data_IF_486522269714
#
_entry.id   IF_486522269714
#
_cell.length_a   1.000
_cell.length_b   1.000
_cell.length_c   1.000
_cell.angle_alpha   90.00
_cell.angle_beta   90.00
_cell.angle_gamma   90.00
#
_symmetry.space_group_name_H-M   'P 1'
#
loop_
_entity.id
_entity.type
_entity.pdbx_description
1 polymer ?
#
# COMPACT_ATOMS: atom_id res chain seq x y z
N UNK A 1 -4.70 -8.56 10.69
CA UNK A 1 -5.73 -8.70 10.26
C UNK A 1 -6.25 -9.61 9.34
N UNK A 2 -6.98 -9.99 9.29
CA UNK A 2 -7.46 -11.13 7.80
C UNK A 2 -9.42 -11.42 7.90
N UNK A 3 -9.57 -11.82 6.67
CA UNK A 3 -11.34 -11.87 6.76
C UNK A 3 -11.47 -10.90 5.89
N UNK A 4 -12.73 -11.08 5.42
CA UNK A 4 -13.58 -10.06 4.05
C UNK A 4 -13.52 -8.45 3.75
N UNK A 5 -12.65 -7.79 4.99
CA UNK A 5 -12.07 -6.48 5.20
C UNK A 5 -10.74 -6.47 4.28
N UNK A 6 -10.02 -7.66 3.96
CA UNK A 6 -8.90 -7.34 3.55
C UNK A 6 -9.38 -7.66 1.86
N UNK A 7 -10.49 -7.38 1.28
CA UNK A 7 -10.61 -7.72 0.05
C UNK A 7 -10.88 -6.70 -0.71
N UNK A 8 -10.21 -6.34 -1.31
CA UNK A 8 -10.24 -5.01 -2.46
C UNK A 8 -10.25 -5.68 -3.64
N UNK A 9 -11.43 -4.58 -4.72
CA UNK A 9 -11.15 -4.34 -6.11
C UNK A 9 -10.11 -3.33 -6.22
N UNK A 10 -9.40 -3.88 -7.71
CA UNK A 10 -8.18 -2.77 -7.82
C UNK A 10 -8.81 -2.44 -9.32
N UNK A 11 -8.31 -1.27 -9.88
CA UNK A 11 -8.75 -0.65 -11.05
C UNK A 11 -7.39 0.01 -11.24
N UNK A 12 -6.26 -0.39 -11.87
CA UNK A 12 -5.44 0.75 -12.28
C UNK A 12 -5.19 0.88 -13.89
N UNK A 13 -4.74 2.20 -13.69
CA UNK A 13 -4.53 2.93 -15.33
C UNK A 13 -2.84 3.87 -15.26
N UNK A 14 -2.25 2.47 -16.47
CA UNK A 14 -0.74 3.09 -16.08
C UNK A 14 -0.37 3.94 -17.69
N UNK A 15 -0.01 4.69 -17.70
CA UNK A 15 0.80 5.52 -19.00
C UNK A 15 1.65 4.20 -20.22
N UNK A 16 1.29 4.04 -21.14
CA UNK A 16 2.07 3.08 -21.77
C UNK A 16 3.51 3.77 -22.31
N UNK A 17 3.67 5.07 -22.42
CA UNK A 17 4.84 5.67 -22.64
C UNK A 17 6.07 5.33 -21.27
N UNK A 18 5.73 5.55 -20.08
CA UNK A 18 6.45 6.10 -18.70
C UNK A 18 6.62 4.36 -17.91
N UNK A 19 5.32 3.56 -18.16
CA UNK A 19 5.37 2.89 -17.46
C UNK A 19 4.36 3.19 -16.14
N UNK A 20 4.38 4.43 -15.68
CA UNK A 20 3.71 4.99 -14.69
C UNK A 20 2.73 4.75 -14.55
N UNK A 21 1.51 4.53 -12.99
CA UNK A 21 0.76 4.62 -12.83
C UNK A 21 -0.36 6.16 -12.64
N UNK A 22 -1.44 6.06 -13.07
CA UNK A 22 -1.84 7.64 -13.42
C UNK A 22 -3.21 7.20 -12.81
N UNK A 23 -3.92 6.79 -12.98
CA UNK A 23 -5.54 6.64 -12.38
C UNK A 23 -5.70 4.96 -11.24
N UNK A 24 -6.06 4.90 -9.95
CA UNK A 24 -6.39 4.41 -9.30
C UNK A 24 -7.81 4.29 -8.31
N UNK A 25 -8.05 3.43 -8.66
CA UNK A 25 -9.43 3.06 -8.25
C UNK A 25 -9.38 1.87 -6.90
N UNK A 26 -9.51 1.95 -5.51
CA UNK A 26 -9.33 0.51 -4.43
C UNK A 26 -10.47 0.42 -3.85
N UNK A 27 -11.86 -0.21 -3.63
CA UNK A 27 -12.95 -0.46 -3.78
C UNK A 27 -12.41 -1.36 -2.26
N UNK A 28 -13.41 -1.24 -1.25
CA UNK A 28 -13.26 -1.98 -0.42
C UNK A 28 -14.77 -2.69 -0.58
N UNK A 29 -15.19 -3.94 -0.82
CA UNK A 29 -16.56 -4.17 -1.01
C UNK A 29 -17.75 -4.34 0.74
N UNK A 30 -16.30 -4.84 1.55
CA UNK A 30 -16.25 -4.80 2.99
C UNK A 30 -16.33 -4.49 3.95
N UNK A 31 -16.42 -3.30 3.68
CA UNK A 31 -15.45 -2.46 4.32
C UNK A 31 -16.48 -2.18 5.92
N UNK A 32 -17.66 -2.03 6.16
CA UNK A 32 -18.45 -1.44 7.48
C UNK A 32 -19.00 -2.80 7.59
N UNK A 33 -19.67 -3.43 8.72
CA UNK A 33 -20.60 -4.02 8.79
C UNK A 33 -21.56 -3.60 9.91
N UNK A 34 -23.08 -3.24 9.02
CA UNK A 34 -24.03 -2.80 10.49
C UNK A 34 -25.30 -3.60 10.12
N UNK A 35 -26.32 -4.19 11.35
CA UNK A 35 -27.19 -4.54 10.70
C UNK A 35 -27.17 -6.09 10.13
N UNK A 36 -25.92 -6.70 10.03
CA UNK A 36 -26.01 -7.94 8.93
C UNK A 36 -25.86 -7.54 7.73
N UNK A 37 -25.46 -6.24 7.33
CA UNK A 37 -25.65 -6.17 6.18
C UNK A 37 -24.04 -4.96 5.68
N UNK A 38 -23.86 -5.22 4.67
CA UNK A 38 -22.47 -4.72 4.55
C UNK A 38 -22.27 -3.39 3.34
N UNK A 39 -21.56 -2.16 4.08
CA UNK A 39 -21.18 -1.39 3.26
C UNK A 39 -20.26 -1.47 2.45
N UNK A 40 -19.72 -1.06 1.13
CA UNK A 40 -18.29 -0.60 0.73
C UNK A 40 -17.79 0.68 1.01
N UNK A 41 -16.70 0.57 0.82
CA UNK A 41 -16.08 1.96 0.28
C UNK A 41 -14.77 2.45 -0.38
N UNK A 42 -15.21 3.18 -1.08
CA UNK A 42 -14.39 3.36 -2.94
C UNK A 42 -13.27 4.35 -2.55
N UNK A 43 -12.19 3.92 -2.69
CA UNK A 43 -10.69 5.08 -2.92
C UNK A 43 -10.37 5.32 -4.21
N UNK A 44 -10.15 6.35 -4.14
CA UNK A 44 -9.84 6.90 -5.64
C UNK A 44 -8.38 7.84 -5.66
N UNK A 45 -7.40 7.91 -6.55
CA UNK A 45 -6.35 8.59 -6.61
C UNK A 45 -5.89 8.78 -8.16
N UNK A 46 -5.85 10.17 -8.82
CA UNK A 46 -4.98 11.01 -9.66
C UNK A 46 -3.63 11.74 -9.61
N UNK A 47 -2.63 11.03 -10.64
CA UNK A 47 -1.63 12.22 -10.69
C UNK A 47 -1.06 11.97 -12.37
N UNK A 48 -1.15 12.97 -13.20
CA UNK A 48 -0.50 13.64 -14.09
C UNK A 48 -0.06 14.70 -14.20
N UNK A 49 1.42 15.16 -14.69
CA UNK A 49 1.81 16.45 -15.13
C UNK A 49 1.49 17.32 -13.56
N UNK A 50 1.70 17.07 -12.82
CA UNK A 50 2.01 17.63 -11.14
C UNK A 50 0.30 18.40 -11.37
N UNK A 51 -0.86 17.76 -11.49
CA UNK A 51 -2.20 17.57 -10.99
C UNK A 51 -2.29 16.69 -10.75
N UNK A 52 -2.21 16.37 -9.52
CA UNK A 52 -2.93 15.45 -8.14
C UNK A 52 -4.11 15.96 -7.74
N UNK A 53 -5.38 14.77 -7.77
CA UNK A 53 -6.57 14.48 -7.24
C UNK A 53 -6.72 13.30 -6.12
N UNK A 54 -7.19 13.36 -5.07
CA UNK A 54 -7.31 11.71 -4.36
C UNK A 54 -8.79 12.07 -3.30
N UNK A 55 -9.57 10.52 -3.39
CA UNK A 55 -10.48 10.70 -2.49
C UNK A 55 -10.35 10.68 -0.85
N UNK A 56 -8.53 10.68 -0.52
CA UNK A 56 -8.03 10.75 0.78
C UNK A 56 -7.58 11.88 1.70
N UNK A 57 -8.11 12.37 2.42
CA UNK A 57 -7.62 13.29 3.23
C UNK A 57 -6.47 12.43 4.45
N UNK A 58 -5.33 12.70 3.65
CA UNK A 58 -3.54 12.36 4.56
C UNK A 58 -3.62 13.59 5.56
N UNK A 59 -3.90 12.20 7.01
CA UNK A 59 -3.38 13.73 8.30
C UNK A 59 -1.82 12.94 8.34
N UNK A 60 -1.10 13.77 8.70
CA UNK A 60 0.19 13.74 9.02
C UNK A 60 0.50 13.55 10.83
N UNK A 61 0.32 11.90 10.73
CA UNK A 61 0.90 11.50 12.29
C UNK A 61 2.21 10.61 12.15
N UNK A 62 3.09 10.73 12.53
CA UNK A 62 4.32 10.26 12.82
C UNK A 62 4.39 9.03 13.55
N UNK A 63 3.69 7.88 13.28
CA UNK A 63 3.71 6.72 13.72
C UNK A 63 5.30 5.50 13.20
N UNK A 64 5.09 4.38 13.86
CA UNK A 64 6.45 3.44 13.63
C UNK A 64 5.50 2.34 13.31
N UNK A 65 4.36 1.90 12.09
CA UNK A 65 4.02 0.72 12.67
C UNK A 65 3.88 0.42 10.51
N UNK A 66 4.29 -0.44 11.00
CA UNK A 66 4.96 -1.31 9.61
C UNK A 66 3.80 -2.37 9.55
N UNK A 67 3.04 -2.48 7.92
CA UNK A 67 2.44 -3.58 7.29
C UNK A 67 3.03 -4.68 7.10
N UNK A 68 3.11 -6.27 7.16
CA UNK A 68 3.65 -7.39 6.78
C UNK A 68 2.38 -8.23 6.19
N UNK A 69 3.32 -9.13 5.14
CA UNK A 69 2.25 -10.38 4.81
C UNK A 69 2.86 -11.40 6.65
N UNK A 70 2.11 -12.38 6.13
CA UNK A 70 2.62 -13.26 7.61
C UNK A 70 3.45 -14.38 7.24
N UNK A 71 3.66 -14.64 5.66
CA UNK A 71 5.06 -15.23 5.52
C UNK A 71 6.45 -14.71 5.31
N UNK A 72 6.56 -13.18 5.52
CA UNK A 72 7.70 -12.72 5.27
C UNK A 72 8.82 -12.83 6.09
N UNK A 73 9.84 -12.80 5.40
CA UNK A 73 11.22 -12.84 5.81
C UNK A 73 11.58 -12.17 7.85
N UNK A 74 11.69 -13.65 8.19
CA UNK A 74 12.20 -13.67 9.56
C UNK A 74 13.24 -12.61 10.25
N UNK A 75 14.40 -12.85 9.29
CA UNK A 75 15.19 -11.39 9.42
C UNK A 75 14.90 -9.99 8.75
N UNK A 76 14.18 -10.55 8.11
CA UNK A 76 13.42 -8.90 7.84
C UNK A 76 12.77 -8.22 9.21
N UNK A 77 11.71 -9.22 9.60
CA UNK A 77 10.86 -9.24 10.86
C UNK A 77 12.23 -8.54 11.95
N UNK A 78 12.75 -9.34 11.74
CA UNK A 78 13.83 -9.15 13.61
C UNK A 78 14.81 -7.54 13.27
N UNK A 79 15.13 -7.27 11.78
CA UNK A 79 15.82 -6.01 11.87
C UNK A 79 14.52 -4.77 12.08
N UNK A 80 13.33 -5.01 11.28
CA UNK A 80 12.10 -3.81 11.79
C UNK A 80 12.50 -3.84 13.15
N UNK A 81 11.78 -5.07 14.03
CA UNK A 81 11.74 -4.71 15.57
C UNK A 81 12.82 -4.29 16.62
N UNK A 82 14.54 -4.52 15.98
CA UNK A 82 15.30 -3.95 16.58
C UNK A 82 15.60 -2.32 16.19
N UNK A 83 14.79 -1.86 15.13
CA UNK A 83 15.23 -0.05 14.97
C UNK A 83 13.92 0.13 15.24
N UNK A 84 13.03 -0.16 16.34
CA UNK A 84 11.41 0.13 17.14
C UNK A 84 10.30 0.28 16.50
N UNK A 85 10.32 -0.34 15.20
CA UNK A 85 8.88 -0.23 14.66
C UNK A 85 8.43 -1.60 15.19
N UNK A 86 6.67 -0.79 15.02
CA UNK A 86 5.83 -2.10 15.58
C UNK A 86 4.78 -2.77 14.39
N UNK A 87 5.18 -4.15 14.60
CA UNK A 87 4.67 -4.67 13.12
C UNK A 87 3.20 -5.24 13.41
N UNK A 88 2.60 -5.27 12.06
CA UNK A 88 1.24 -5.46 12.03
C UNK A 88 1.12 -6.40 10.50
N UNK A 89 0.53 -8.29 11.34
CA UNK A 89 0.46 -8.92 9.85
C UNK A 89 -0.84 -8.39 8.78
N UNK A 90 -1.36 -8.14 8.05
CA UNK A 90 -2.35 -8.27 7.26
C UNK A 90 -2.74 -9.38 5.71
N UNK A 91 -3.77 -10.03 5.85
CA UNK A 91 -4.19 -10.16 4.32
C UNK A 91 -4.29 -9.57 2.93
N UNK A 92 -4.38 -9.83 1.95
CA UNK A 92 -4.39 -8.86 0.98
C UNK A 92 -3.29 -7.67 0.53
N UNK A 93 -2.87 -8.13 -0.99
CA UNK A 93 -1.79 -7.27 -1.67
C UNK A 93 -2.21 -5.33 -1.46
N UNK A 94 -3.32 -5.42 -2.17
CA UNK A 94 -4.49 -4.07 -1.74
C UNK A 94 -4.85 -3.22 -0.64
N UNK A 95 -5.09 -4.41 0.41
CA UNK A 95 -5.24 -3.87 1.48
C UNK A 95 -3.67 -3.28 2.03
N UNK A 96 -3.02 -3.93 2.09
CA UNK A 96 -1.85 -3.48 2.36
C UNK A 96 -1.46 -2.00 2.22
N UNK A 97 -1.67 -1.96 0.93
CA UNK A 97 -1.48 -0.86 0.21
C UNK A 97 -1.87 0.36 0.17
N UNK A 98 -3.22 -0.27 0.67
CA UNK A 98 -4.83 1.15 1.03
C UNK A 98 -4.23 1.39 2.32
N UNK A 99 -3.88 0.19 3.20
CA UNK A 99 -3.49 1.01 4.52
C UNK A 99 -2.64 2.03 4.55
N UNK A 100 -1.47 1.69 4.33
CA UNK A 100 -0.38 2.58 3.74
C UNK A 100 -1.05 4.40 3.49
N UNK A 101 -1.79 4.35 2.44
CA UNK A 101 -2.56 5.75 2.03
C UNK A 101 -3.69 6.40 2.91
N UNK A 102 -4.26 5.13 3.54
CA UNK A 102 -4.86 5.84 4.37
C UNK A 102 -4.73 6.08 6.00
N UNK A 103 -3.55 5.91 5.87
CA UNK A 103 -2.48 6.27 7.24
C UNK A 103 -2.61 5.71 8.59
N UNK A 104 -3.29 4.43 8.01
CA UNK A 104 -3.07 3.41 9.29
C UNK A 104 -1.96 2.93 9.89
N UNK A 105 -1.22 2.70 9.08
CA UNK A 105 0.65 2.51 8.80
C UNK A 105 1.36 3.06 7.74
N UNK A 106 2.59 3.46 8.47
CA UNK A 106 3.86 3.73 7.79
C UNK A 106 3.78 3.46 6.62
N UNK A 107 4.55 2.25 6.85
CA UNK A 107 5.01 1.72 5.30
C UNK A 107 4.39 -0.04 5.02
N UNK A 108 4.29 -0.30 4.14
CA UNK A 108 4.07 -1.70 3.97
C UNK A 108 5.71 -2.32 3.27
N UNK A 109 5.76 -3.18 3.93
CA UNK A 109 7.15 -4.33 3.22
C UNK A 109 6.86 -5.19 2.78
N UNK A 110 7.33 -5.87 1.53
CA UNK A 110 7.84 -7.00 1.19
C UNK A 110 8.43 -7.48 0.58
N UNK A 111 9.17 -8.28 0.63
CA UNK A 111 10.61 -8.85 0.42
C UNK A 111 10.41 -10.51 -1.16
N UNK A 112 9.25 -10.84 -0.66
CA UNK A 112 8.89 -11.90 -1.36
C UNK A 112 8.35 -11.10 -2.75
N UNK A 113 8.45 -11.99 -4.03
CA UNK A 113 8.14 -11.34 -5.14
C UNK A 113 6.67 -12.28 -5.68
N UNK A 114 5.74 -12.29 -4.65
CA UNK A 114 4.38 -12.40 -4.64
C UNK A 114 3.02 -11.76 -4.91
N UNK A 115 3.97 -10.21 -5.53
CA UNK A 115 2.81 -9.92 -6.10
C UNK A 115 3.16 -9.02 -7.67
N UNK A 116 1.67 -8.81 -7.94
CA UNK A 116 2.20 -9.01 -9.80
C UNK A 116 1.33 -6.66 -9.82
N UNK A 117 1.56 -6.76 -11.03
CA UNK A 117 1.26 -5.14 -11.61
C UNK A 117 -0.20 -4.62 -11.33
N UNK A 118 -1.43 -5.90 -11.34
CA UNK A 118 -2.60 -5.66 -10.88
C UNK A 118 -2.84 -5.61 -9.18
N UNK A 119 -2.10 -5.83 -8.23
CA UNK A 119 -2.35 -5.88 -7.23
C UNK A 119 -1.82 -4.41 -6.58
N UNK A 120 -0.46 -4.16 -7.65
CA UNK A 120 -0.11 -2.63 -7.23
C UNK A 120 -0.32 -1.46 -7.52
N UNK A 121 -1.13 -1.35 -9.30
CA UNK A 121 -0.91 -0.44 -10.28
C UNK A 121 -2.08 0.25 -9.43
N UNK A 122 -3.45 0.28 -9.17
CA UNK A 122 -4.33 0.69 -8.52
C UNK A 122 -3.98 1.63 -7.25
N UNK A 123 -3.31 0.62 -6.13
CA UNK A 123 -3.37 1.18 -5.00
C UNK A 123 -1.79 2.37 -5.25
N UNK A 124 -1.26 1.94 -5.94
CA UNK A 124 0.30 3.14 -5.95
C UNK A 124 -0.29 4.02 -6.90
N UNK A 125 -1.11 4.40 -7.58
CA UNK A 125 -1.54 6.18 -7.69
C UNK A 125 -2.16 6.39 -7.12
N UNK A 126 -3.37 5.86 -6.25
CA UNK A 126 -3.83 6.23 -5.27
C UNK A 126 -2.35 7.06 -3.81
N UNK A 127 -1.50 6.32 -4.16
CA UNK A 127 -0.19 6.70 -3.19
C UNK A 127 0.24 7.31 -3.60
N UNK A 128 0.92 7.99 -5.24
CA UNK A 128 1.24 8.80 -5.27
C UNK A 128 0.40 10.32 -5.91
N UNK A 129 -1.13 9.70 -5.93
CA UNK A 129 -2.03 11.21 -5.75
C UNK A 129 -1.72 11.67 -4.13
N UNK A 130 -1.19 11.22 -3.09
CA UNK A 130 -0.81 11.26 -1.49
C UNK A 130 0.73 11.72 -1.46
N UNK A 131 1.66 12.21 -2.74
CA UNK A 131 2.97 12.30 -2.47
C UNK A 131 4.08 10.76 -1.61
N UNK A 132 3.06 9.64 -2.12
CA UNK A 132 3.28 8.35 -1.76
C UNK A 132 4.10 7.85 -2.92
N UNK A 133 4.08 6.94 -2.48
CA UNK A 133 4.72 5.80 -4.22
C UNK A 133 5.39 4.41 -3.64
N UNK A 134 5.75 3.31 -4.40
CA UNK A 134 6.36 2.15 -4.06
C UNK A 134 7.56 2.12 -4.89
N UNK A 135 8.52 1.23 -3.97
CA UNK A 135 9.87 1.58 -5.00
C UNK A 135 9.50 -0.33 -4.85
N UNK A 136 10.88 -0.55 -5.74
CA UNK A 136 11.66 -2.24 -5.95
C UNK A 136 12.14 -2.39 -4.21
N UNK A 137 11.99 -3.38 -3.87
CA UNK A 137 12.73 -3.75 -2.57
C UNK A 137 13.96 -4.32 -2.35
N UNK A 138 14.54 -5.35 -3.75
CA UNK A 138 15.99 -5.54 -4.12
C UNK A 138 16.92 -4.68 -4.30
N UNK A 139 16.22 -3.70 -4.66
CA UNK A 139 16.95 -2.64 -5.61
C UNK A 139 17.56 -1.70 -4.09
N UNK A 140 16.67 -1.23 -3.65
CA UNK A 140 16.32 -0.65 -2.20
C UNK A 140 17.77 -1.03 -1.32
N UNK A 141 17.37 -2.45 -1.25
CA UNK A 141 18.45 -2.81 -0.28
C UNK A 141 19.89 -2.99 -0.69
N UNK A 142 20.13 -3.64 -1.82
CA UNK A 142 21.34 -3.78 -2.88
C UNK A 142 21.86 -2.42 -2.83
N UNK A 143 21.42 -1.26 -3.43
CA UNK A 143 22.21 0.40 -3.53
C UNK A 143 21.80 0.90 -1.95
N UNK A 144 22.02 0.45 -1.36
CA UNK A 144 22.28 0.74 -0.25
C UNK A 144 23.88 0.51 0.37
N UNK A 145 24.98 -0.43 -0.51
CA UNK A 145 26.34 -0.14 -0.93
C UNK A 145 26.75 0.74 -1.05
N UNK A 146 26.40 1.67 -1.95
CA UNK A 146 27.02 3.10 -2.70
C UNK A 146 26.54 4.52 -1.78
N UNK A 147 26.97 4.71 -1.33
CA UNK A 147 27.00 6.01 -0.33
C UNK A 147 26.56 6.01 1.09
N UNK A 148 27.72 5.64 1.63
CA UNK A 148 28.35 6.80 2.62
C UNK A 148 29.71 6.54 2.66
#
# INVERSE_FOLDING_TARGET
>A
MSGLRCVTVLIGVYSKTTGKPILGVVNQPFHTNVDLRWKGKCYWGFLENDIGRCSIAKESDDKKIIVLSRVEDENVKSKLLKAGFTLVEAAGAGYKILSVALGEVDAYILSRGSTYKWDTCGPQAVLCSLDGGIIEFRSFINDSGSDH
#
